data_IF_204668576956
#
_entry.id   IF_204668576956
#
_cell.length_a   1.000
_cell.length_b   1.000
_cell.length_c   1.000
_cell.angle_alpha   90.00
_cell.angle_beta   90.00
_cell.angle_gamma   90.00
#
_symmetry.space_group_name_H-M   'P 1'
#
loop_
_entity.id
_entity.type
_entity.pdbx_description
1 polymer ?
#
# COMPACT_ATOMS: atom_id res chain seq x y z
N UNK A 1 2.86 -34.10 15.03
CA UNK A 1 4.06 -32.85 14.95
C UNK A 1 5.08 -33.11 14.18
N UNK A 2 4.88 -32.15 13.13
CA UNK A 2 6.30 -32.22 12.18
C UNK A 2 7.36 -31.91 12.62
N UNK A 3 8.21 -32.27 12.91
CA UNK A 3 9.95 -32.67 13.01
C UNK A 3 11.01 -31.76 12.41
N UNK A 4 11.34 -31.02 12.09
CA UNK A 4 12.74 -31.12 11.32
C UNK A 4 14.06 -32.06 12.02
N UNK A 5 14.71 -32.44 11.00
CA UNK A 5 16.13 -32.86 11.61
C UNK A 5 17.49 -32.23 10.99
N UNK A 6 18.66 -31.70 11.75
CA UNK A 6 19.39 -31.13 11.56
C UNK A 6 20.50 -32.06 12.26
N UNK A 7 21.50 -32.16 10.91
CA UNK A 7 22.90 -33.18 11.34
C UNK A 7 23.88 -32.10 12.49
N UNK A 8 23.46 -30.65 11.98
CA UNK A 8 24.29 -29.70 13.20
C UNK A 8 23.95 -28.62 13.90
N UNK A 9 24.20 -28.36 15.33
CA UNK A 9 24.02 -27.37 15.24
C UNK A 9 24.01 -26.05 14.41
N UNK A 10 25.25 -25.98 13.57
CA UNK A 10 26.09 -24.84 12.58
C UNK A 10 24.54 -25.01 11.19
N UNK A 11 24.21 -26.20 11.30
CA UNK A 11 23.05 -26.09 9.92
C UNK A 11 21.88 -25.55 10.57
N UNK A 12 21.51 -26.05 12.02
CA UNK A 12 19.73 -25.21 12.09
C UNK A 12 20.48 -23.28 12.31
N UNK A 13 21.38 -23.50 12.58
CA UNK A 13 21.87 -21.61 12.95
C UNK A 13 21.72 -21.06 11.42
N UNK A 14 22.36 -21.48 10.93
CA UNK A 14 22.45 -20.87 8.93
C UNK A 14 20.70 -21.26 8.69
N UNK A 15 19.74 -22.25 8.95
CA UNK A 15 18.30 -22.02 8.79
C UNK A 15 17.51 -21.30 9.41
N UNK A 16 18.04 -20.69 10.61
CA UNK A 16 17.39 -19.97 11.40
C UNK A 16 17.63 -18.15 10.82
N UNK A 17 18.86 -18.30 10.43
CA UNK A 17 19.20 -17.32 9.84
C UNK A 17 19.86 -16.25 11.02
N UNK A 18 20.06 -16.37 12.23
CA UNK A 18 20.61 -16.14 13.57
C UNK A 18 22.65 -16.21 13.26
N UNK A 19 22.98 -15.16 14.26
CA UNK A 19 24.23 -15.82 14.96
C UNK A 19 24.31 -16.55 15.74
N UNK A 20 25.19 -17.42 15.87
CA UNK A 20 25.91 -18.51 17.01
C UNK A 20 25.39 -18.41 18.19
N UNK A 21 26.04 -16.97 19.10
CA UNK A 21 26.03 -16.59 19.90
C UNK A 21 24.38 -15.88 20.59
N UNK A 22 23.53 -15.30 19.68
CA UNK A 22 22.38 -15.61 19.53
C UNK A 22 21.60 -16.73 19.83
N UNK A 23 21.67 -17.65 18.96
CA UNK A 23 20.76 -19.05 19.03
C UNK A 23 21.13 -19.88 20.48
N UNK A 24 22.66 -19.92 20.77
CA UNK A 24 23.26 -20.14 22.10
C UNK A 24 22.41 -19.60 23.28
N UNK A 25 22.46 -18.13 23.50
CA UNK A 25 21.47 -17.39 24.48
C UNK A 25 20.31 -17.79 24.46
N UNK A 26 19.30 -17.87 23.08
CA UNK A 26 17.75 -18.15 23.27
C UNK A 26 17.86 -19.87 23.63
N UNK A 27 18.72 -20.79 23.21
CA UNK A 27 18.26 -22.14 23.75
C UNK A 27 18.19 -22.48 24.79
N UNK A 28 19.43 -21.55 25.80
CA UNK A 28 19.93 -21.33 27.27
C UNK A 28 18.84 -20.99 28.29
N UNK A 29 17.99 -19.96 27.38
CA UNK A 29 16.71 -19.61 28.12
C UNK A 29 15.40 -20.34 28.36
N UNK A 30 14.87 -20.76 26.61
CA UNK A 30 14.03 -21.82 26.78
C UNK A 30 14.22 -23.26 26.81
N UNK A 31 15.48 -23.64 27.49
CA UNK A 31 15.83 -24.32 28.09
C UNK A 31 15.67 -25.94 26.98
N UNK A 32 16.28 -25.29 25.28
CA UNK A 32 16.54 -26.06 24.35
C UNK A 32 17.42 -26.38 24.24
N UNK A 33 17.40 -28.17 24.24
CA UNK A 33 18.52 -28.51 24.03
C UNK A 33 19.16 -28.33 22.48
N UNK A 34 20.47 -27.77 22.77
CA UNK A 34 21.75 -27.45 21.59
C UNK A 34 22.16 -28.85 21.00
N UNK A 35 22.50 -29.90 21.43
CA UNK A 35 22.74 -31.20 21.00
C UNK A 35 21.75 -32.45 20.14
N UNK A 36 20.78 -31.68 20.12
CA UNK A 36 19.85 -32.94 19.78
C UNK A 36 19.88 -32.63 18.01
N UNK A 37 18.91 -33.42 17.40
CA UNK A 37 19.26 -33.55 15.93
C UNK A 37 17.95 -33.47 15.52
N UNK A 38 16.80 -33.41 16.16
CA UNK A 38 15.12 -32.94 15.94
C UNK A 38 14.64 -32.42 16.78
N UNK A 39 13.94 -30.74 15.85
CA UNK A 39 13.10 -29.91 16.58
C UNK A 39 12.00 -29.79 15.48
N UNK A 40 10.78 -29.19 16.53
CA UNK A 40 9.27 -29.23 16.23
C UNK A 40 9.65 -27.83 16.01
N UNK A 41 8.47 -27.62 15.40
CA UNK A 41 7.92 -26.25 14.56
C UNK A 41 7.87 -25.49 15.69
N UNK A 42 7.64 -25.54 16.66
CA UNK A 42 7.37 -24.36 17.29
C UNK A 42 8.27 -24.26 18.32
N UNK A 43 8.96 -25.26 18.48
CA UNK A 43 10.86 -25.06 19.24
C UNK A 43 11.88 -24.11 18.35
N UNK A 44 11.49 -23.77 16.90
CA UNK A 44 11.59 -23.59 15.58
C UNK A 44 11.62 -22.19 15.68
N UNK A 45 10.37 -21.54 15.87
CA UNK A 45 9.34 -20.78 15.99
C UNK A 45 10.26 -19.92 17.00
N UNK A 46 10.03 -20.92 18.63
CA UNK A 46 10.94 -20.09 19.70
C UNK A 46 11.70 -19.61 19.16
N UNK A 47 13.01 -20.34 19.19
CA UNK A 47 14.25 -19.65 18.20
C UNK A 47 14.29 -18.90 17.65
N UNK A 48 13.36 -18.34 16.49
CA UNK A 48 13.38 -17.31 15.88
C UNK A 48 12.88 -16.27 16.46
N UNK A 49 12.15 -16.08 17.54
CA UNK A 49 11.64 -15.24 18.21
C UNK A 49 12.55 -14.45 18.76
N UNK A 50 12.70 -13.07 18.49
CA UNK A 50 13.58 -12.15 19.32
C UNK A 50 13.19 -11.96 20.46
N UNK A 51 14.34 -12.35 21.26
CA UNK A 51 14.41 -11.86 22.67
C UNK A 51 13.38 -10.75 23.15
N UNK A 52 12.48 -10.32 23.79
CA UNK A 52 12.35 -9.00 24.08
C UNK A 52 13.29 -9.09 25.35
N UNK A 53 13.62 -7.93 25.19
CA UNK A 53 14.41 -7.60 26.80
C UNK A 53 13.59 -7.28 27.92
N UNK A 54 13.95 -8.61 28.63
CA UNK A 54 13.25 -8.59 30.03
C UNK A 54 13.82 -7.84 30.89
N UNK A 55 13.01 -6.59 31.05
CA UNK A 55 13.37 -5.83 31.85
C UNK A 55 12.92 -6.54 33.06
N UNK A 56 13.95 -6.68 34.21
CA UNK A 56 13.60 -7.25 35.41
C UNK A 56 12.71 -6.29 36.00
N UNK A 57 11.95 -6.20 36.14
CA UNK A 57 10.84 -5.77 36.91
C UNK A 57 9.39 -6.25 37.12
N UNK A 58 9.65 -7.45 38.18
CA UNK A 58 9.00 -7.97 38.43
C UNK A 58 7.87 -7.11 39.82
N UNK A 59 6.89 -7.33 39.28
CA UNK A 59 5.55 -6.96 40.47
C UNK A 59 5.74 -5.63 40.99
N UNK A 60 4.79 -4.72 40.17
CA UNK A 60 3.78 -4.08 41.35
C UNK A 60 2.56 -4.04 40.29
N UNK A 61 1.50 -4.64 40.79
CA UNK A 61 0.04 -4.49 40.05
C UNK A 61 -0.39 -2.90 39.85
N UNK A 62 0.13 -1.69 40.47
CA UNK A 62 -0.82 -0.62 40.21
C UNK A 62 0.09 -0.05 38.67
N UNK A 63 1.54 -0.57 38.14
CA UNK A 63 1.70 0.15 37.25
C UNK A 63 1.43 -0.50 36.01
N UNK A 64 0.93 -1.65 35.81
CA UNK A 64 0.18 -2.46 34.19
C UNK A 64 -1.21 -1.56 33.98
N UNK A 65 -2.45 -1.17 34.56
CA UNK A 65 -3.30 -0.13 34.40
C UNK A 65 -2.39 1.17 34.02
N UNK A 66 -1.58 1.51 34.46
CA UNK A 66 -1.25 2.65 33.96
C UNK A 66 -0.20 2.43 32.48
N UNK A 67 0.35 1.45 32.11
CA UNK A 67 0.77 1.21 30.80
C UNK A 67 -0.36 0.76 30.15
N UNK A 68 -1.31 -0.01 30.30
CA UNK A 68 -2.72 -0.84 29.22
C UNK A 68 -3.04 0.80 29.08
N UNK A 69 -3.90 1.74 29.97
CA UNK A 69 -4.43 3.32 29.38
C UNK A 69 -3.26 3.63 28.71
N UNK A 70 -2.00 4.23 28.73
CA UNK A 70 -1.00 4.71 28.10
C UNK A 70 -0.74 4.11 26.52
N UNK A 71 -0.88 2.55 26.24
CA UNK A 71 -1.26 1.51 25.32
C UNK A 71 -2.21 2.18 24.80
N UNK A 72 -3.52 2.03 25.44
CA UNK A 72 -4.88 2.41 24.53
C UNK A 72 -4.89 3.53 23.76
N UNK A 73 -4.47 5.12 24.46
CA UNK A 73 -4.04 5.84 24.37
C UNK A 73 -3.49 6.43 23.13
N UNK A 74 -2.09 5.50 22.68
CA UNK A 74 -2.01 5.37 21.83
C UNK A 74 -2.47 4.29 20.77
N UNK A 75 -3.31 3.97 20.65
CA UNK A 75 -3.78 2.71 19.86
C UNK A 75 -4.84 3.30 19.86
N UNK A 76 -5.69 4.35 20.42
CA UNK A 76 -7.13 5.29 19.85
C UNK A 76 -6.10 6.86 18.98
N UNK A 77 -5.09 7.16 19.42
CA UNK A 77 -4.49 8.03 18.62
C UNK A 77 -3.78 7.47 17.46
N UNK A 78 -3.30 6.67 16.99
CA UNK A 78 -2.75 5.93 15.83
C UNK A 78 -4.16 5.34 15.27
N UNK A 79 -5.34 4.87 15.55
CA UNK A 79 -6.59 4.36 14.82
C UNK A 79 -7.28 6.16 14.10
N UNK A 80 -7.41 7.23 15.24
CA UNK A 80 -8.17 8.57 14.64
C UNK A 80 -6.36 8.89 13.67
N UNK A 81 -5.53 8.73 13.60
CA UNK A 81 -4.42 9.22 12.33
C UNK A 81 -4.94 8.69 11.16
N UNK A 82 -5.03 7.16 11.52
CA UNK A 82 -5.42 6.31 10.37
C UNK A 82 -6.33 6.36 9.46
N UNK A 83 -7.46 6.64 10.62
CA UNK A 83 -8.66 7.38 10.03
C UNK A 83 -8.85 8.55 9.07
N UNK A 84 -7.85 9.79 9.68
CA UNK A 84 -8.01 10.52 8.87
C UNK A 84 -6.92 10.56 7.51
N UNK A 85 -5.90 9.79 7.53
CA UNK A 85 -4.99 9.63 6.79
C UNK A 85 -5.87 8.78 5.54
N UNK A 86 -6.92 7.82 5.94
CA UNK A 86 -7.79 7.54 5.09
C UNK A 86 -8.82 7.70 4.32
N UNK A 87 -9.54 9.12 4.88
CA UNK A 87 -10.35 10.23 4.28
C UNK A 87 -9.33 10.92 3.39
N UNK A 88 -8.01 11.18 3.46
CA UNK A 88 -7.12 12.03 2.71
C UNK A 88 -6.94 11.59 1.37
N UNK A 89 -6.34 10.26 1.77
CA UNK A 89 -6.34 9.49 0.62
C UNK A 89 -7.71 9.07 -0.53
N UNK A 90 -8.49 9.10 0.03
CA UNK A 90 -10.15 9.21 -0.31
C UNK A 90 -10.57 10.09 -1.65
N UNK A 91 -10.05 11.25 -0.51
CA UNK A 91 -10.06 12.46 -1.14
C UNK A 91 -8.96 12.92 -2.29
N UNK A 92 -7.81 12.79 -2.21
CA UNK A 92 -6.72 12.66 -3.58
C UNK A 92 -7.36 11.35 -4.13
N UNK A 93 -7.82 10.57 -4.06
CA UNK A 93 -8.46 9.16 -5.28
C UNK A 93 -9.46 10.30 -6.27
N UNK A 94 -10.05 11.09 -5.74
CA UNK A 94 -11.25 11.72 -6.31
C UNK A 94 -10.99 12.56 -6.72
N UNK A 95 -9.97 13.83 -6.97
CA UNK A 95 -9.23 14.73 -7.50
C UNK A 95 -8.24 14.08 -8.50
N UNK A 96 -7.61 12.99 -8.49
CA UNK A 96 -7.34 12.36 -9.19
C UNK A 96 -7.88 12.05 -10.70
N UNK A 97 -9.33 11.25 -10.00
CA UNK A 97 -10.24 10.97 -10.95
C UNK A 97 -10.69 11.81 -11.72
N UNK A 98 -10.71 13.27 -11.44
CA UNK A 98 -11.81 14.57 -12.04
C UNK A 98 -10.70 15.08 -12.97
N UNK A 99 -9.43 15.02 -12.27
CA UNK A 99 -7.93 15.54 -13.49
C UNK A 99 -8.03 14.54 -14.38
N UNK A 100 -8.02 13.38 -14.44
CA UNK A 100 -7.68 12.03 -15.08
C UNK A 100 -9.12 12.33 -16.49
N UNK A 101 -10.35 12.78 -16.41
CA UNK A 101 -11.70 13.05 -16.95
C UNK A 101 -10.97 14.56 -17.68
N UNK A 102 -10.38 15.15 -17.17
CA UNK A 102 -10.64 16.38 -17.61
C UNK A 102 -9.41 16.71 -18.84
N UNK A 103 -8.18 15.85 -18.48
CA UNK A 103 -7.44 15.67 -19.08
C UNK A 103 -7.82 14.64 -20.29
N UNK A 104 -8.32 13.39 -20.33
CA UNK A 104 -9.04 12.61 -21.59
C UNK A 104 -9.76 13.69 -22.54
N UNK A 105 -10.62 15.22 -21.57
CA UNK A 105 -12.11 15.43 -22.40
C UNK A 105 -11.24 16.78 -23.39
N UNK A 106 -9.45 17.14 -22.81
CA UNK A 106 -8.46 18.14 -23.54
C UNK A 106 -8.50 17.50 -24.56
N UNK A 107 -7.90 16.00 -24.54
CA UNK A 107 -6.75 15.30 -25.08
C UNK A 107 -8.19 15.16 -26.65
N UNK A 108 -9.54 14.83 -26.33
CA UNK A 108 -10.70 14.48 -27.17
C UNK A 108 -10.73 15.73 -28.09
N UNK A 109 -11.07 16.81 -27.10
CA UNK A 109 -11.22 18.23 -28.00
C UNK A 109 -9.99 18.69 -29.03
N UNK A 110 -8.44 18.02 -28.07
CA UNK A 110 -7.38 18.31 -29.38
C UNK A 110 -7.29 17.54 -30.66
N UNK A 111 -7.87 16.48 -30.66
CA UNK A 111 -7.45 15.63 -31.43
C UNK A 111 -8.74 15.83 -32.47
N UNK A 112 -10.12 16.15 -32.32
CA UNK A 112 -11.16 17.11 -32.88
C UNK A 112 -10.69 18.58 -33.47
N UNK A 113 -10.17 19.15 -33.04
CA UNK A 113 -9.34 20.45 -33.74
C UNK A 113 -8.32 20.10 -34.92
N UNK A 114 -7.64 19.33 -34.19
CA UNK A 114 -6.54 18.84 -34.84
C UNK A 114 -7.03 18.00 -36.31
N UNK A 115 -7.68 17.22 -36.25
CA UNK A 115 -9.37 16.41 -37.47
C UNK A 115 -9.39 17.56 -38.18
N UNK A 116 -10.04 18.82 -37.82
CA UNK A 116 -10.62 19.70 -38.21
C UNK A 116 -9.98 20.79 -39.32
N UNK A 117 -8.54 20.70 -38.45
CA UNK A 117 -7.77 21.77 -39.00
C UNK A 117 -6.66 20.88 -39.97
N UNK A 118 -7.03 19.40 -40.33
CA UNK A 118 -6.19 18.30 -41.20
C UNK A 118 -7.14 18.19 -41.98
N UNK A 119 -8.00 17.96 -42.10
CA UNK A 119 -9.49 17.92 -43.18
C UNK A 119 -8.92 18.42 -44.15
N UNK A 120 -8.86 18.31 -44.97
CA UNK A 120 -8.29 18.95 -46.37
C UNK A 120 -9.55 20.07 -47.22
N UNK A 121 -8.98 20.58 -47.68
CA UNK A 121 -9.98 21.83 -48.40
C UNK A 121 -10.17 21.47 -49.51
N UNK A 122 -10.69 19.90 -49.57
CA UNK A 122 -11.39 19.44 -50.49
C UNK A 122 -12.50 19.72 -50.66
N UNK A 123 -13.37 20.80 -50.42
CA UNK A 123 -14.50 20.76 -50.76
C UNK A 123 -14.60 22.25 -51.30
N UNK A 124 -12.90 23.07 -51.65
CA UNK A 124 -13.07 23.81 -52.21
C UNK A 124 -12.69 23.92 -53.89
N UNK A 125 -12.78 22.86 -54.41
CA UNK A 125 -12.67 22.63 -55.76
C UNK A 125 -13.99 21.58 -56.38
N UNK A 126 -15.05 22.27 -56.57
CA UNK A 126 -16.09 22.05 -57.57
C UNK A 126 -17.26 22.66 -56.98
N UNK A 127 -18.21 23.94 -58.25
CA UNK A 127 -19.63 24.11 -57.80
C UNK A 127 -19.18 25.42 -57.48
N UNK A 128 -19.45 26.43 -58.71
CA UNK A 128 -20.08 27.31 -58.67
C UNK A 128 -21.38 27.35 -59.64
N UNK A 129 -22.05 27.94 -59.68
CA UNK A 129 -23.24 28.42 -58.50
C UNK A 129 -24.89 28.30 -58.43
N UNK A 130 -25.60 28.04 -57.30
CA UNK A 130 -26.95 27.98 -57.35
C UNK A 130 -27.32 28.67 -56.36
N UNK A 131 -27.36 30.00 -56.16
CA UNK A 131 -27.85 31.41 -54.91
C UNK A 131 -28.94 31.15 -54.52
N UNK A 132 -29.70 30.05 -53.95
CA UNK A 132 -30.67 30.24 -52.91
C UNK A 132 -30.31 30.24 -51.22
N UNK A 133 -30.70 31.88 -50.78
CA UNK A 133 -29.82 31.99 -49.24
C UNK A 133 -30.69 31.55 -48.36
N UNK A 134 -30.38 30.38 -48.09
CA UNK A 134 -30.70 29.34 -46.93
C UNK A 134 -30.42 30.37 -45.69
N UNK A 135 -32.15 30.49 -45.05
CA UNK A 135 -32.44 31.24 -43.96
C UNK A 135 -31.37 30.39 -42.92
N UNK A 136 -30.34 30.91 -42.48
CA UNK A 136 -30.01 30.36 -41.25
C UNK A 136 -30.00 30.27 -40.24
N UNK A 137 -29.94 29.10 -39.25
CA UNK A 137 -30.18 29.10 -37.83
C UNK A 137 -30.41 30.41 -37.26
N UNK A 138 -29.60 31.59 -37.35
CA UNK A 138 -29.03 32.71 -36.84
C UNK A 138 -30.40 33.68 -37.17
N UNK A 139 -30.57 33.83 -38.30
CA UNK A 139 -32.36 34.45 -38.50
C UNK A 139 -33.30 34.66 -37.89
N UNK A 140 -33.41 33.47 -37.07
CA UNK A 140 -34.41 33.34 -36.06
C UNK A 140 -33.84 33.27 -34.62
N UNK A 141 -32.71 33.58 -34.30
CA UNK A 141 -32.07 34.12 -32.90
C UNK A 141 -32.34 35.71 -33.11
N UNK A 142 -32.14 36.35 -33.97
CA UNK A 142 -31.53 37.55 -34.07
C UNK A 142 -32.64 38.60 -34.83
N UNK A 143 -33.13 38.06 -35.38
CA UNK A 143 -34.51 38.47 -35.99
C UNK A 143 -35.85 38.71 -35.48
#
# INVERSE_FOLDING_TARGET
>A
METKHFNSATELIKYLGISRPTFYKRAKRLDISTTKSDYTEDELNLLLEPLSRKDNNTNSPENNDSAVNLLSEQLTNVNKTVSEQHEQLKEKDKQIAELHNLLDQQQRLSLDLQKQLSAPQSESENIEPEIEPKKGFWSRLFG
#
